data_IF_991984768422
#
_entry.id   IF_991984768422
#
_cell.length_a   1.000
_cell.length_b   1.000
_cell.length_c   1.000
_cell.angle_alpha   90.00
_cell.angle_beta   90.00
_cell.angle_gamma   90.00
#
_symmetry.space_group_name_H-M   'P 1'
#
loop_
_entity.id
_entity.type
_entity.pdbx_description
1 polymer ?
#
# COMPACT_ATOMS: atom_id res chain seq x y z
N UNK A 1 18.75 -3.87 -8.38
CA UNK A 1 20.04 -3.46 -7.34
C UNK A 1 19.12 -2.64 -6.48
N UNK A 2 18.79 -2.56 -4.98
CA UNK A 2 17.85 -1.98 -4.01
C UNK A 2 19.23 -0.71 -3.93
N UNK A 3 18.93 0.68 -4.29
CA UNK A 3 19.90 1.70 -3.97
C UNK A 3 20.74 1.81 -2.55
N UNK A 4 21.99 1.64 -2.42
CA UNK A 4 22.64 1.70 -1.03
C UNK A 4 21.99 2.79 -0.10
N UNK A 5 21.39 2.60 1.26
CA UNK A 5 20.81 4.19 2.04
C UNK A 5 21.89 5.34 2.09
N UNK A 6 21.83 6.37 1.92
CA UNK A 6 22.51 7.59 1.97
C UNK A 6 23.68 7.36 3.49
N UNK A 7 24.52 8.07 3.15
CA UNK A 7 25.18 8.45 4.75
C UNK A 7 24.55 8.83 5.71
N UNK A 8 23.61 10.40 5.22
CA UNK A 8 22.59 10.69 6.04
C UNK A 8 21.50 9.92 6.83
N UNK A 9 21.08 8.62 6.38
CA UNK A 9 19.96 7.78 6.74
C UNK A 9 21.10 6.69 7.83
N UNK A 10 21.90 6.35 7.09
CA UNK A 10 22.99 5.78 8.23
C UNK A 10 23.29 6.60 9.77
N UNK A 11 23.47 7.47 9.47
CA UNK A 11 23.37 8.53 10.43
C UNK A 11 22.32 8.86 11.47
N UNK A 12 21.54 8.96 11.08
CA UNK A 12 20.13 9.21 11.22
C UNK A 12 19.72 7.55 12.21
N UNK A 13 19.55 6.66 11.51
CA UNK A 13 19.44 5.19 12.30
C UNK A 13 20.29 5.24 13.42
N UNK A 14 22.18 5.25 13.33
CA UNK A 14 22.92 5.64 14.39
C UNK A 14 22.61 6.02 16.14
N UNK A 15 21.53 7.66 15.46
CA UNK A 15 21.80 8.29 16.32
C UNK A 15 20.21 7.49 16.99
N UNK A 16 19.06 7.32 16.57
CA UNK A 16 18.10 6.93 17.28
C UNK A 16 18.49 5.33 17.72
N UNK A 17 19.31 4.61 17.45
CA UNK A 17 20.11 3.71 18.11
C UNK A 17 20.83 4.06 19.23
N UNK A 18 21.45 5.20 19.82
CA UNK A 18 21.95 5.27 21.01
C UNK A 18 23.66 4.94 20.66
N UNK A 19 23.82 5.01 19.26
CA UNK A 19 25.17 4.38 19.12
C UNK A 19 25.90 5.00 17.98
N UNK A 20 25.28 6.69 17.91
CA UNK A 20 26.46 7.33 17.34
C UNK A 20 27.35 7.95 18.25
N UNK A 21 28.63 8.29 17.55
CA UNK A 21 29.81 8.94 18.18
C UNK A 21 29.33 10.34 18.89
N UNK A 22 30.43 10.82 19.41
CA UNK A 22 29.71 12.37 20.15
C UNK A 22 29.68 13.43 18.62
N UNK A 23 30.23 13.16 17.25
CA UNK A 23 29.89 13.63 16.29
C UNK A 23 28.29 13.73 15.92
N UNK A 24 27.75 12.69 16.45
CA UNK A 24 26.19 11.94 15.93
C UNK A 24 26.36 11.26 14.82
N UNK A 25 27.79 10.75 14.49
CA UNK A 25 27.82 9.88 12.87
C UNK A 25 27.91 8.65 13.45
N UNK A 26 27.55 7.79 12.77
CA UNK A 26 27.94 6.18 12.77
C UNK A 26 29.05 5.99 12.96
N UNK A 27 29.42 4.54 13.49
CA UNK A 27 31.41 4.38 13.60
C UNK A 27 31.10 3.43 12.02
N UNK A 28 32.45 3.97 11.71
CA UNK A 28 32.83 2.49 10.64
C UNK A 28 32.26 1.36 10.49
N UNK A 29 32.61 0.53 11.82
CA UNK A 29 32.39 -1.00 11.89
C UNK A 29 31.17 -1.17 12.07
N UNK A 30 29.79 -0.21 12.53
CA UNK A 30 28.77 -0.65 12.60
C UNK A 30 28.00 0.06 11.16
N UNK A 31 28.57 1.10 10.13
CA UNK A 31 27.68 1.60 8.96
C UNK A 31 27.46 0.26 7.98
N UNK A 32 28.13 -0.99 7.90
CA UNK A 32 27.83 -2.04 6.97
C UNK A 32 26.10 -2.31 8.05
N UNK A 33 26.49 -3.12 8.92
CA UNK A 33 25.22 -3.30 9.78
C UNK A 33 24.19 -2.27 9.80
N UNK A 34 24.11 -1.38 9.69
CA UNK A 34 23.00 0.19 9.94
C UNK A 34 22.45 0.06 8.30
N UNK A 35 23.18 0.30 7.28
CA UNK A 35 23.14 0.07 5.73
C UNK A 35 22.06 -0.93 5.74
N UNK A 36 22.13 -2.37 5.67
CA UNK A 36 22.02 -3.79 5.63
C UNK A 36 20.72 -4.07 6.76
N UNK A 37 20.09 -3.13 8.01
CA UNK A 37 19.31 -3.34 8.68
C UNK A 37 18.03 -2.16 8.00
N UNK A 38 18.60 -1.18 7.56
CA UNK A 38 17.86 0.02 7.16
C UNK A 38 17.41 -1.24 5.57
N UNK A 39 17.99 -1.41 4.54
CA UNK A 39 17.36 -2.37 3.57
C UNK A 39 15.97 -3.29 3.61
N UNK A 40 16.63 -4.02 5.11
CA UNK A 40 15.85 -5.35 5.39
C UNK A 40 14.79 -4.27 5.66
N UNK A 41 14.31 -3.60 6.70
CA UNK A 41 13.56 -2.48 7.03
C UNK A 41 12.38 -2.06 5.82
N UNK A 42 13.00 -1.79 4.99
CA UNK A 42 12.52 -0.85 3.85
C UNK A 42 11.62 -1.91 2.98
N UNK A 43 12.34 -3.40 2.76
CA UNK A 43 11.98 -4.62 2.08
C UNK A 43 10.64 -4.69 2.73
N UNK A 44 10.92 -5.17 4.11
CA UNK A 44 9.67 -5.57 5.11
C UNK A 44 8.46 -4.57 5.44
N UNK A 45 9.13 -2.94 4.90
CA UNK A 45 7.99 -2.02 4.76
C UNK A 45 7.60 -1.79 2.94
N UNK A 46 7.87 -2.49 2.35
CA UNK A 46 7.70 -2.53 0.55
C UNK A 46 6.51 -3.66 0.39
N UNK A 47 7.22 -4.85 1.49
CA UNK A 47 6.29 -5.56 1.60
C UNK A 47 4.93 -5.91 2.40
N UNK A 48 5.17 -5.25 3.37
CA UNK A 48 3.87 -5.48 4.50
C UNK A 48 2.65 -3.66 3.53
N UNK A 49 3.34 -2.64 2.68
CA UNK A 49 2.56 -2.02 1.69
C UNK A 49 1.78 -2.63 0.67
N UNK A 50 2.65 -3.82 0.05
CA UNK A 50 1.76 -4.72 -0.99
C UNK A 50 0.91 -5.54 -0.11
N UNK A 51 1.70 -6.22 0.88
CA UNK A 51 0.41 -7.20 1.06
C UNK A 51 -1.40 -6.13 1.86
N UNK A 52 -1.14 -4.36 2.68
CA UNK A 52 -1.62 -4.12 2.64
C UNK A 52 -2.81 -3.66 1.53
N UNK A 53 -1.93 -3.20 0.62
CA UNK A 53 -3.03 -3.20 -0.71
C UNK A 53 -3.41 -4.08 -1.07
N UNK A 54 -2.56 -5.32 -1.25
CA UNK A 54 -3.51 -6.80 -1.98
C UNK A 54 -4.61 -6.96 -0.98
N UNK A 55 -4.75 -7.25 0.15
CA UNK A 55 -5.19 -7.55 1.49
C UNK A 55 -6.92 -5.90 1.46
N UNK A 56 -6.31 -5.18 0.91
CA UNK A 56 -7.62 -3.85 0.69
C UNK A 56 -8.52 -4.28 -0.44
N UNK A 57 -7.76 -4.86 -1.04
CA UNK A 57 -8.36 -4.90 -2.79
C UNK A 57 -9.22 -6.27 -2.71
N UNK A 58 -8.91 -7.47 -1.99
CA UNK A 58 -10.45 -8.90 -1.61
C UNK A 58 -11.26 -8.53 -1.21
N UNK A 59 -11.37 -7.73 0.16
CA UNK A 59 -12.52 -7.87 0.77
C UNK A 59 -12.93 -6.78 -0.24
N UNK A 60 -13.13 -5.74 -0.52
CA UNK A 60 -13.73 -4.96 -1.37
C UNK A 60 -14.66 -5.46 -2.68
N UNK A 61 -13.56 -6.14 -3.40
CA UNK A 61 -14.10 -6.85 -4.15
C UNK A 61 -15.02 -8.26 -3.89
N UNK A 62 -14.63 -8.70 -2.92
CA UNK A 62 -15.62 -9.79 -2.22
C UNK A 62 -16.77 -9.54 -1.51
N UNK A 63 -17.17 -7.77 -1.22
CA UNK A 63 -18.21 -7.15 -0.68
C UNK A 63 -18.95 -6.65 -1.47
N UNK A 64 -18.47 -6.68 -2.68
CA UNK A 64 -19.06 -6.20 -4.45
C UNK A 64 -19.83 -7.32 -4.96
N UNK A 65 -18.75 -8.41 -4.72
CA UNK A 65 -19.51 -9.30 -5.48
C UNK A 65 -20.74 -9.90 -4.63
N UNK A 66 -20.84 -10.33 -3.13
CA UNK A 66 -22.05 -10.22 -2.13
C UNK A 66 -22.80 -9.06 -2.33
N UNK A 67 -22.80 -7.86 -2.67
CA UNK A 67 -23.39 -6.84 -2.50
C UNK A 67 -24.52 -7.20 -3.94
N UNK A 68 -23.89 -8.17 -5.04
CA UNK A 68 -24.57 -8.02 -6.76
C UNK A 68 -25.06 -9.38 -6.28
N UNK A 69 -24.68 -10.46 -5.65
CA UNK A 69 -25.37 -11.92 -5.34
C UNK A 69 -26.92 -11.38 -4.57
N UNK A 70 -26.93 -10.34 -3.70
CA UNK A 70 -28.06 -10.19 -2.67
C UNK A 70 -28.92 -9.47 -3.39
N UNK A 71 -28.48 -8.48 -4.68
CA UNK A 71 -29.42 -7.77 -5.49
C UNK A 71 -30.25 -8.77 -6.66
N UNK A 72 -29.16 -9.75 -7.12
CA UNK A 72 -30.08 -10.97 -8.05
C UNK A 72 -30.97 -11.64 -7.05
N UNK A 73 -31.05 -11.68 -5.90
CA UNK A 73 -31.89 -12.89 -5.15
C UNK A 73 -33.08 -11.88 -4.66
N UNK A 74 -32.57 -10.67 -4.72
CA UNK A 74 -34.40 -9.84 -4.59
C UNK A 74 -34.68 -9.18 -5.83
N UNK A 75 -34.28 -9.29 -7.44
CA UNK A 75 -34.77 -9.51 -8.30
C UNK A 75 -34.79 -8.26 -8.96
N UNK A 76 -33.83 -7.35 -8.34
CA UNK A 76 -33.17 -5.83 -8.37
C UNK A 76 -33.31 -6.20 -10.64
N UNK A 77 -33.65 -5.00 -11.24
CA UNK A 77 -33.15 -5.42 -12.74
C UNK A 77 -31.67 -5.26 -13.04
N UNK A 78 -31.10 -5.73 -13.71
CA UNK A 78 -29.72 -4.82 -14.09
C UNK A 78 -29.44 -3.98 -14.31
N UNK A 79 -30.52 -2.39 -14.65
CA UNK A 79 -29.74 -1.40 -14.83
C UNK A 79 -29.43 -0.28 -13.58
N UNK A 80 -30.55 -0.97 -12.44
CA UNK A 80 -30.77 -0.62 -11.16
C UNK A 80 -29.63 -0.89 -10.44
N UNK A 81 -29.16 -2.43 -10.60
CA UNK A 81 -28.08 -3.24 -9.88
C UNK A 81 -26.79 -2.75 -10.50
N UNK A 82 -26.67 -2.29 -11.24
CA UNK A 82 -25.60 -1.16 -11.69
C UNK A 82 -25.24 -0.37 -11.19
N UNK A 83 -26.38 0.64 -11.07
CA UNK A 83 -26.48 1.57 -10.47
C UNK A 83 -25.82 1.45 -8.78
N UNK A 84 -26.29 0.81 -8.13
CA UNK A 84 -26.20 0.51 -6.84
C UNK A 84 -25.15 -0.17 -6.53
N UNK A 85 -24.05 -0.73 -7.06
CA UNK A 85 -22.91 -0.83 -7.32
C UNK A 85 -21.88 -0.02 -7.44
N UNK A 86 -22.03 0.47 -9.17
CA UNK A 86 -21.69 1.79 -8.98
C UNK A 86 -21.48 2.79 -7.62
N UNK A 87 -22.45 2.77 -7.10
CA UNK A 87 -22.32 4.03 -6.15
C UNK A 87 -21.92 3.33 -4.98
N UNK A 88 -21.92 2.16 -4.72
CA UNK A 88 -21.05 1.50 -3.44
C UNK A 88 -19.59 1.15 -3.40
N UNK A 89 -19.45 1.06 -5.09
CA UNK A 89 -17.82 1.20 -5.09
C UNK A 89 -17.21 2.81 -5.02
N UNK A 90 -18.03 3.51 -5.34
CA UNK A 90 -17.58 5.04 -5.75
C UNK A 90 -17.56 5.48 -4.05
N UNK A 91 -18.44 5.10 -3.27
CA UNK A 91 -18.43 5.15 -1.64
C UNK A 91 -17.41 4.65 -0.96
N UNK A 92 -17.31 3.92 -1.55
CA UNK A 92 -15.60 2.73 -0.89
C UNK A 92 -14.91 3.37 -1.21
N UNK A 93 -14.68 3.77 -2.71
CA UNK A 93 -13.36 4.65 -2.60
C UNK A 93 -13.00 5.66 -2.24
N UNK A 94 -14.08 6.55 -1.83
CA UNK A 94 -13.86 8.12 -1.03
C UNK A 94 -13.94 7.81 0.31
N UNK A 95 -14.19 6.52 0.92
CA UNK A 95 -14.10 6.46 2.28
C UNK A 95 -13.12 5.55 2.92
N UNK A 96 -11.90 5.41 1.72
CA UNK A 96 -10.34 4.69 2.08
C UNK A 96 -9.61 5.19 1.37
N UNK A 97 -9.82 6.27 0.61
CA UNK A 97 -8.94 7.46 -0.05
C UNK A 97 -8.27 6.59 -1.07
N UNK A 98 -8.36 5.45 -1.71
CA UNK A 98 -8.14 4.63 -2.58
C UNK A 98 -8.87 5.39 -4.30
N UNK A 99 -7.23 6.22 -4.57
CA UNK A 99 -7.75 6.86 -6.00
C UNK A 99 -7.74 5.12 -6.82
N UNK A 100 -9.25 5.10 -7.32
CA UNK A 100 -9.24 4.49 -8.41
C UNK A 100 -8.85 5.03 -9.45
N UNK A 101 -7.33 4.78 -10.00
CA UNK A 101 -6.98 5.59 -11.25
C UNK A 101 -7.64 4.56 -12.07
N UNK A 102 -8.52 5.90 -12.62
CA UNK A 102 -9.29 5.11 -14.16
C UNK A 102 -8.30 4.85 -14.66
N UNK A 103 -8.40 3.34 -14.96
CA UNK A 103 -7.42 2.68 -16.30
C UNK A 103 -8.80 2.20 -16.82
N UNK A 104 -9.89 3.21 -17.43
CA UNK A 104 -10.32 2.12 -18.08
C UNK A 104 -10.38 3.25 -19.51
N UNK A 105 -9.20 3.52 -19.99
CA UNK A 105 -9.01 3.93 -21.27
C UNK A 105 -8.90 2.80 -22.15
N UNK A 106 -10.55 1.96 -22.45
CA UNK A 106 -10.70 1.36 -23.25
C UNK A 106 -9.92 1.24 -24.81
N UNK A 107 -9.44 0.56 -25.58
CA UNK A 107 -9.07 0.75 -27.02
C UNK A 107 -10.12 1.55 -27.88
N UNK A 108 -9.49 2.82 -27.93
CA UNK A 108 -9.95 4.11 -28.74
C UNK A 108 -9.67 2.96 -30.63
N UNK A 109 -10.89 3.83 -31.59
CA UNK A 109 -11.12 2.34 -32.43
C UNK A 109 -10.30 2.20 -33.94
#
# INVERSE_FOLDING_TARGET
MPALPSELDINAAARRLGIANDDGRAHHRDRGRLAETILRAEAEAAHAADHAAEQQTHPTARTLAALHDDLVDEGIPEPARTAILGAAAHTHTARHGITLTDDLEGPTP
#
